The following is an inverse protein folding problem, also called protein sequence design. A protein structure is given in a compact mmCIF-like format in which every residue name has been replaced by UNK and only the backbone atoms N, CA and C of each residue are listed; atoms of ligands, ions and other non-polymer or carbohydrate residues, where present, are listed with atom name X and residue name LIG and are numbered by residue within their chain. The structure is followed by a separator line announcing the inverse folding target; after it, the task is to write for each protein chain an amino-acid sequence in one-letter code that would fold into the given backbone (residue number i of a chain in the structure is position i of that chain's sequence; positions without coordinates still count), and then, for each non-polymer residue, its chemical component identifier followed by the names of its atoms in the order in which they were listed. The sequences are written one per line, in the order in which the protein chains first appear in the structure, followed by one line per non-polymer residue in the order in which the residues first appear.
data_IF_266750247509
#
_entry.id   IF_266750247509
#
_cell.length_a   1.000
_cell.length_b   1.000
_cell.length_c   1.000
_cell.angle_alpha   90.00
_cell.angle_beta   90.00
_cell.angle_gamma   90.00
#
_symmetry.space_group_name_H-M   'P 1'
#
loop_
_entity.id
_entity.type
_entity.pdbx_description
1 polymer ?
#
# COMPACT_ATOMS: atom_id res chain seq x y z
N UNK A 1 -24.54 -12.25 0.87
CA UNK A 1 -23.62 -12.81 0.57
C UNK A 1 -22.48 -12.25 1.24
N UNK A 2 -21.18 -12.73 1.98
CA UNK A 2 -20.20 -12.16 2.69
C UNK A 2 -19.35 -12.06 1.22
N UNK A 3 -19.14 -11.04 0.80
CA UNK A 3 -18.20 -10.50 -0.74
C UNK A 3 -16.58 -10.75 0.59
N UNK A 4 -15.57 -11.84 -0.87
CA UNK A 4 -14.78 -11.97 -0.05
C UNK A 4 -13.90 -11.31 0.11
N UNK A 5 -12.75 -11.34 1.41
CA UNK A 5 -12.07 -10.00 1.86
C UNK A 5 -10.92 -11.00 0.88
N UNK A 6 -9.85 -10.33 -0.28
CA UNK A 6 -8.61 -11.21 -0.36
C UNK A 6 -7.23 -10.05 0.62
N UNK A 7 -6.57 -10.67 1.28
CA UNK A 7 -5.69 -10.09 1.80
C UNK A 7 -4.13 -10.82 1.10
N UNK A 8 -3.24 -9.51 0.76
CA UNK A 8 -2.09 -9.80 0.21
C UNK A 8 -0.82 -8.67 0.90
N UNK A 9 -0.17 -9.92 1.73
CA UNK A 9 1.05 -9.58 2.69
C UNK A 9 2.29 -8.79 1.71
N UNK A 10 2.75 -7.60 3.02
CA UNK A 10 3.79 -6.68 2.19
C UNK A 10 5.08 -7.78 2.23
N UNK A 11 5.82 -7.24 0.96
CA UNK A 11 7.42 -7.91 1.00
C UNK A 11 8.09 -6.62 2.17
N UNK A 12 8.68 -8.24 2.63
CA UNK A 12 9.57 -6.94 3.98
C UNK A 12 10.85 -8.07 3.79
N UNK A 13 12.38 -7.61 3.36
CA UNK A 13 13.53 -7.41 3.39
C UNK A 13 13.58 -8.06 5.33
N UNK A 14 14.03 -9.12 5.43
CA UNK A 14 14.66 -9.86 6.69
C UNK A 14 15.59 -9.14 7.02
N UNK A 15 16.98 -8.77 6.42
CA UNK A 15 17.66 -7.72 7.05
C UNK A 15 17.25 -6.24 7.32
N UNK A 16 16.16 -5.82 6.52
CA UNK A 16 15.80 -4.36 6.89
C UNK A 16 14.84 -4.66 8.17
N UNK A 17 14.06 -5.51 8.72
CA UNK A 17 13.29 -6.31 9.68
C UNK A 17 13.92 -4.82 10.92
N UNK A 18 14.93 -5.23 11.27
CA UNK A 18 14.94 -4.32 12.86
C UNK A 18 14.86 -2.80 12.32
N UNK A 19 15.16 -2.13 11.36
CA UNK A 19 14.52 -0.76 11.21
C UNK A 19 13.54 -0.82 10.91
N UNK A 20 12.93 -1.49 10.19
CA UNK A 20 10.97 -1.81 9.97
C UNK A 20 10.72 -1.25 10.90
N UNK A 21 11.30 -2.44 12.14
CA UNK A 21 10.13 -2.59 13.42
C UNK A 21 10.02 -1.43 14.17
N UNK A 22 11.20 -0.50 14.20
CA UNK A 22 11.17 0.74 14.63
C UNK A 22 9.75 1.77 13.94
N UNK A 23 9.65 1.61 12.82
CA UNK A 23 8.35 1.81 12.22
C UNK A 23 6.86 1.07 12.19
N UNK A 24 7.18 0.05 13.09
CA UNK A 24 6.41 -1.01 13.20
C UNK A 24 5.76 -2.07 12.22
N UNK A 25 6.47 -1.73 11.10
CA UNK A 25 6.84 -2.74 10.22
C UNK A 25 6.90 -3.97 10.06
N UNK A 26 6.09 -4.90 10.54
CA UNK A 26 6.16 -5.91 11.40
C UNK A 26 5.28 -7.22 10.36
N UNK A 27 5.90 -8.21 9.53
CA UNK A 27 5.40 -8.96 8.52
C UNK A 27 3.58 -9.09 9.50
N UNK A 28 3.78 -9.13 9.97
CA UNK A 28 2.13 -10.10 10.43
C UNK A 28 1.16 -8.94 10.67
N UNK A 29 1.64 -7.56 10.64
CA UNK A 29 0.72 -6.85 10.48
C UNK A 29 0.82 -5.11 9.30
N UNK A 30 1.78 -5.65 8.21
CA UNK A 30 1.78 -5.50 6.92
C UNK A 30 1.33 -5.63 6.07
N UNK A 31 -0.47 -5.70 5.40
CA UNK A 31 -0.64 -6.23 4.16
C UNK A 31 -1.66 -5.10 3.39
N UNK A 32 -2.30 -5.47 2.76
CA UNK A 32 -3.04 -5.16 1.52
C UNK A 32 -4.47 -5.41 1.44
N UNK A 33 -5.35 -5.29 2.43
CA UNK A 33 -6.76 -5.88 1.87
C UNK A 33 -7.61 -5.57 0.75
N UNK A 34 -8.21 -6.41 0.42
CA UNK A 34 -9.10 -5.43 -0.82
C UNK A 34 -10.02 -6.13 -0.73
N UNK A 35 -11.39 -5.76 -0.41
CA UNK A 35 -12.58 -5.72 -0.05
C UNK A 35 -13.46 -5.43 -1.38
N UNK A 36 -14.75 -5.84 -1.11
CA UNK A 36 -15.46 -5.50 -2.85
C UNK A 36 -15.47 -3.71 -3.19
N UNK A 37 -15.39 -3.20 -1.90
CA UNK A 37 -16.02 -1.67 -2.08
C UNK A 37 -14.23 -0.49 -1.82
N UNK A 38 -13.80 -1.48 -0.99
CA UNK A 38 -12.35 -0.69 -0.21
C UNK A 38 -11.34 -1.58 -1.03
N UNK A 39 -10.21 -0.84 -0.44
CA UNK A 39 -8.64 -1.31 -0.18
C UNK A 39 -8.56 -0.73 0.97
N UNK A 40 -8.45 -1.49 1.84
CA UNK A 40 -7.51 -1.47 3.57
C UNK A 40 -5.90 -1.67 3.36
N UNK A 41 -5.07 -0.67 3.46
CA UNK A 41 -4.04 -0.76 3.30
C UNK A 41 -3.55 -0.63 5.28
N UNK A 42 -2.31 -1.75 5.54
CA UNK A 42 -2.06 -1.49 6.73
C UNK A 42 -0.29 -1.73 6.48
N UNK A 43 0.26 -1.30 7.58
CA UNK A 43 1.78 -0.74 7.13
C UNK A 43 2.60 -1.04 8.81
N UNK A 44 2.13 -1.66 9.54
CA UNK A 44 2.54 -2.25 10.76
C UNK A 44 1.52 -1.68 11.63
N UNK A 45 1.48 -0.81 12.96
CA UNK A 45 1.17 -0.18 13.96
C UNK A 45 0.99 1.20 13.86
N UNK A 46 1.30 1.82 12.44
CA UNK A 46 1.35 3.56 12.85
C UNK A 46 0.71 3.95 11.29
N UNK A 47 0.66 2.95 10.00
CA UNK A 47 0.05 3.48 8.79
C UNK A 47 -1.14 2.53 9.12
N UNK A 48 -2.41 2.77 8.82
CA UNK A 48 -3.79 1.73 8.33
C UNK A 48 -4.63 3.30 7.80
N UNK A 49 -5.13 2.38 6.51
CA UNK A 49 -6.25 3.98 5.87
C UNK A 49 -6.71 2.54 4.90
N UNK A 50 -8.09 3.16 5.02
CA UNK A 50 -9.15 2.24 4.29
C UNK A 50 -9.32 3.55 2.71
N UNK A 51 -8.86 2.63 1.36
CA UNK A 51 -9.30 3.58 0.08
C UNK A 51 -10.46 3.70 -0.37
N UNK A 52 -11.83 3.54 -0.43
CA UNK A 52 -12.87 3.19 -1.29
C UNK A 52 -11.79 3.27 -2.53
N UNK A 53 -12.48 2.47 -3.56
CA UNK A 53 -12.23 1.88 -4.51
C UNK A 53 -13.04 2.44 -6.05
N UNK A 54 -13.85 3.42 -5.79
CA UNK A 54 -14.28 3.98 -6.64
C UNK A 54 -12.96 5.83 -6.70
N UNK A 55 -12.26 5.45 -5.67
CA UNK A 55 -11.30 6.85 -5.72
C UNK A 55 -10.01 6.38 -6.20
N UNK A 56 -9.78 5.05 -6.52
CA UNK A 56 -8.86 4.65 -6.90
C UNK A 56 -8.74 5.21 -8.50
N UNK A 57 -7.95 5.42 -8.97
CA UNK A 57 -7.52 5.98 -10.42
C UNK A 57 -6.97 4.98 -11.17
N UNK A 58 -5.69 4.38 -10.57
CA UNK A 58 -5.31 3.28 -11.43
C UNK A 58 -4.29 3.09 -10.42
N UNK A 59 -4.26 1.39 -10.90
CA UNK A 59 -3.23 0.41 -10.11
C UNK A 59 -2.04 0.32 -11.14
N UNK A 60 -0.74 0.20 -11.02
CA UNK A 60 0.11 -0.55 -11.65
C UNK A 60 1.62 -1.14 -10.88
N UNK A 61 2.08 -2.40 -11.85
CA UNK A 61 3.66 -2.20 -11.03
C UNK A 61 4.24 -0.85 -11.05
N UNK A 62 5.26 -1.03 -10.04
CA UNK A 62 5.97 0.43 -10.48
C UNK A 62 7.86 0.42 -9.29
N UNK A 63 8.41 0.95 -10.16
CA UNK A 63 9.98 0.91 -9.29
C UNK A 63 10.03 1.88 -7.81
N UNK A 64 11.00 1.66 -7.22
CA UNK A 64 10.94 2.43 -5.60
C UNK A 64 12.63 2.75 -6.08
N UNK A 65 13.07 4.13 -5.80
CA UNK A 65 14.68 3.95 -5.44
C UNK A 65 15.24 4.00 -4.38
N UNK A 66 16.34 3.00 -4.68
CA UNK A 66 16.79 2.63 -3.52
C UNK A 66 17.52 4.21 -2.43
N UNK A 67 17.70 5.05 -3.33
CA UNK A 67 18.07 6.08 -2.48
C UNK A 67 17.18 6.61 -1.66
N UNK A 68 15.73 6.60 -1.35
CA UNK A 68 14.57 6.71 -0.71
C UNK A 68 14.61 5.94 0.31
N UNK A 69 15.20 4.59 0.32
CA UNK A 69 15.28 3.66 1.43
C UNK A 69 13.88 3.27 1.63
N UNK A 70 14.23 2.10 2.60
CA UNK A 70 12.89 1.24 2.87
C UNK A 70 12.20 1.94 4.05
N UNK A 71 10.26 1.60 4.56
CA UNK A 71 9.86 2.04 5.72
C UNK A 71 9.17 2.73 5.05
N UNK A 72 8.27 3.53 5.96
CA UNK A 72 7.51 4.70 5.95
C UNK A 72 8.09 5.85 5.06
N UNK A 73 7.99 6.27 3.87
CA UNK A 73 8.65 7.29 3.24
C UNK A 73 8.00 8.44 2.37
N UNK A 74 8.51 9.43 2.43
CA UNK A 74 7.47 10.25 1.46
C UNK A 74 8.95 11.38 0.68
N UNK A 75 8.08 11.79 -0.39
CA UNK A 75 9.02 11.64 -1.87
C UNK A 75 8.81 13.09 -2.12
N UNK A 76 10.09 13.93 -2.71
CA UNK A 76 9.75 15.50 -2.80
C UNK A 76 8.30 15.33 -3.97
N UNK A 77 7.70 14.45 -4.76
CA UNK A 77 6.79 14.71 -5.13
C UNK A 77 5.34 14.17 -4.84
N UNK A 78 5.40 14.64 -3.09
CA UNK A 78 4.39 14.20 -2.80
C UNK A 78 3.95 12.82 -1.98
N UNK A 79 4.29 11.99 -2.62
CA UNK A 79 3.94 10.75 -2.40
C UNK A 79 4.21 9.88 -1.08
N UNK A 80 3.81 8.91 -0.51
CA UNK A 80 3.49 7.77 0.17
C UNK A 80 3.92 6.87 -0.30
N UNK A 81 5.27 6.00 0.63
CA UNK A 81 5.97 4.98 0.25
C UNK A 81 5.69 4.24 1.51
N UNK A 82 5.41 2.93 0.82
CA UNK A 82 5.64 1.72 2.68
C UNK A 82 5.88 0.80 1.99
N UNK A 83 7.10 0.76 1.58
CA UNK A 83 8.13 0.22 1.19
C UNK A 83 8.97 -1.00 2.27
N UNK A 84 8.61 -1.80 2.34
CA UNK A 84 9.91 -3.13 3.22
C UNK A 84 10.62 -3.94 2.26
N UNK A 85 10.25 -3.75 0.48
CA UNK A 85 11.33 -4.53 -0.24
C UNK A 85 11.57 -3.33 -1.39
N UNK A 86 12.24 -3.48 -2.37
CA UNK A 86 11.92 -2.50 -3.60
C UNK A 86 11.64 -3.63 -4.81
N UNK A 87 11.35 -4.67 -4.31
CA UNK A 87 10.81 -5.54 -4.91
C UNK A 87 8.80 -5.92 -5.14
N UNK A 88 8.57 -6.22 -6.02
CA UNK A 88 6.93 -6.25 -5.68
C UNK A 88 6.53 -4.93 -5.33
N UNK A 89 6.91 -3.79 -6.08
CA UNK A 89 6.66 -2.33 -5.87
C UNK A 89 4.75 -1.92 -6.57
N UNK A 90 3.75 -2.06 -6.30
CA UNK A 90 3.20 -1.28 -6.47
C UNK A 90 2.59 0.09 -6.51
N UNK A 91 2.12 0.62 -7.13
CA UNK A 91 1.51 2.38 -6.94
C UNK A 91 0.05 2.01 -7.17
N UNK A 92 -0.56 2.89 -6.50
CA UNK A 92 -1.58 3.19 -6.20
C UNK A 92 -2.20 4.47 -6.70
N UNK A 93 -2.61 4.89 -7.70
CA UNK A 93 -2.90 6.28 -7.98
C UNK A 93 -4.57 6.73 -7.55
N UNK A 94 -4.92 7.69 -6.51
CA UNK A 94 -5.85 8.32 -6.62
C UNK A 94 -6.44 9.85 -7.38
N UNK A 95 -7.80 9.26 -7.84
CA UNK A 95 -8.39 10.32 -8.36
C UNK A 95 -8.45 11.60 -7.85
N UNK A 96 -8.68 11.80 -6.35
CA UNK A 96 -8.56 12.85 -5.50
C UNK A 96 -7.08 12.98 -4.37
N UNK A 97 -6.72 14.08 -4.33
CA UNK A 97 -5.92 13.99 -3.16
C UNK A 97 -6.25 13.96 -1.71
N UNK A 98 -5.71 12.79 -0.57
CA UNK A 98 -6.21 12.22 0.57
C UNK A 98 -5.23 12.53 1.32
N UNK A 99 -5.55 13.03 2.56
CA UNK A 99 -4.97 12.73 3.85
C UNK A 99 -4.86 11.29 4.84
N UNK A 100 -3.51 11.05 4.54
CA UNK A 100 -3.48 10.36 5.02
C UNK A 100 -2.13 10.53 6.31
N UNK A 101 -2.77 9.40 7.83
CA UNK A 101 -1.72 9.58 8.79
C UNK A 101 -0.48 8.73 8.96
N UNK A 102 0.49 9.06 8.45
CA UNK A 102 1.75 8.81 8.98
C UNK A 102 2.05 8.83 10.65
N UNK A 103 2.28 7.91 11.15
CA UNK A 103 2.05 7.96 12.67
C UNK A 103 0.67 8.62 13.20
N UNK A 104 1.42 9.94 13.18
CA UNK A 104 0.62 10.92 13.66
C UNK A 104 0.25 11.96 12.85
N UNK A 105 1.51 12.16 11.93
CA UNK A 105 1.27 13.50 11.08
C UNK A 105 0.11 13.10 9.59
N UNK A 106 -0.42 14.39 9.42
CA UNK A 106 -1.48 14.08 8.09
C UNK A 106 -0.16 14.55 6.87
N UNK A 107 -0.42 13.64 6.26
CA UNK A 107 0.66 13.91 4.80
C UNK A 107 -0.97 13.90 3.52
N UNK A 108 -1.25 15.01 2.94
CA UNK A 108 -1.93 14.89 1.76
C UNK A 108 -1.09 14.39 0.42
N UNK A 109 -1.69 13.15 -0.28
CA UNK A 109 -1.43 12.66 -1.35
C UNK A 109 -2.08 12.28 -2.17
N UNK A 110 -1.78 11.78 -3.50
CA UNK A 110 -2.58 11.08 -4.74
C UNK A 110 -1.65 9.98 -4.93
N UNK A 111 -0.82 9.34 -4.47
CA UNK A 111 0.46 8.42 -4.87
C UNK A 111 0.55 7.24 -3.51
N UNK A 112 0.31 6.34 -3.54
CA UNK A 112 0.98 5.66 -2.18
C UNK A 112 1.53 4.11 -2.94
N UNK A 113 2.93 4.03 -2.56
CA UNK A 113 3.62 2.60 -3.01
C UNK A 113 3.70 1.39 -2.00
N UNK A 114 3.23 0.28 -2.29
CA UNK A 114 3.52 -0.41 -1.63
C UNK A 114 4.24 -1.69 -2.37
N UNK A 115 5.40 -2.39 -1.36
CA UNK A 115 5.82 -3.58 -1.49
C UNK A 115 4.92 -4.90 -0.90
N UNK A 116 4.60 -5.45 -2.48
CA UNK A 116 3.87 -6.94 -1.92
C UNK A 116 4.53 -8.39 -2.43
N UNK A 117 4.37 -9.29 -1.68
CA UNK A 117 4.68 -10.50 -2.07
C UNK A 117 4.64 -11.10 -3.34
N UNK A 118 3.31 -10.81 -3.94
CA UNK A 118 2.68 -11.01 -5.05
C UNK A 118 1.93 -9.87 -5.33
N UNK A 119 2.89 -9.09 -5.85
CA UNK A 119 1.95 -8.05 -6.96
C UNK A 119 1.08 -8.13 -8.24
N UNK A 120 1.17 -9.19 -8.67
CA UNK A 120 0.12 -10.02 -9.97
C UNK A 120 -1.31 -10.15 -9.21
N UNK A 121 -0.96 -11.16 -8.18
CA UNK A 121 -2.42 -11.52 -7.60
C UNK A 121 -3.14 -10.29 -7.21
N UNK A 122 -2.64 -9.33 -6.59
CA UNK A 122 -2.96 -8.32 -6.43
C UNK A 122 -3.43 -6.96 -7.86
N UNK A 123 -3.04 -7.00 -8.54
CA UNK A 123 -3.46 -6.63 -9.33
C UNK A 123 -4.56 -6.96 -10.14
N UNK A 124 -4.68 -8.52 -10.23
CA UNK A 124 -5.68 -9.13 -10.77
C UNK A 124 -6.79 -8.66 -9.64
N UNK A 125 -6.57 -8.76 -8.36
CA UNK A 125 -8.05 -8.20 -7.39
C UNK A 125 -8.67 -7.31 -7.73
N UNK A 126 -8.03 -6.26 -7.76
CA UNK A 126 -7.98 -5.11 -8.19
C UNK A 126 -9.20 -5.39 -9.33
N UNK A 127 -8.68 -5.44 -10.73
CA UNK A 127 -8.84 -5.41 -11.89
C UNK A 127 -9.94 -6.38 -12.23
N UNK A 128 -10.40 -7.66 -11.35
CA UNK A 128 -11.57 -8.36 -11.60
C UNK A 128 -12.74 -7.94 -10.33
N UNK A 129 -13.22 -6.69 -11.07
CA UNK A 129 -14.51 -6.53 -10.58
C UNK A 129 -15.64 -6.78 -11.48
N UNK A 130 -16.93 -6.68 -11.40
CA UNK A 130 -17.98 -6.73 -12.02
C UNK A 130 -18.36 -4.96 -12.49
N UNK A 131 -18.51 -4.80 -13.75
CA UNK A 131 -19.21 -4.03 -13.79
C UNK A 131 -19.99 -3.41 -13.49
N UNK A 132 -20.26 -2.41 -13.21
CA UNK A 132 -21.94 -1.82 -12.59
C UNK A 132 -22.56 -2.03 -14.20
N UNK A 133 -23.63 -2.61 -13.70
CA UNK A 133 -24.81 -2.87 -15.05
C UNK A 133 -25.41 -1.60 -14.69
#
# INVERSE_FOLDING_TARGET
MATARQRFPMRLERCALPFLAICGGLPRWSYVEVGPQDLLLRFGWAFAATIPRDEIEFVRPARWSPLVGLGWRVTLNGSIGLIGSLAGVVEIGLRRRRLFRLAVLPWPTRRLFVSLQDPEAFLHALTSLPSPS
#
